data_IF_574570593998
#
_entry.id   IF_574570593998
#
_cell.length_a   1.000
_cell.length_b   1.000
_cell.length_c   1.000
_cell.angle_alpha   90.00
_cell.angle_beta   90.00
_cell.angle_gamma   90.00
#
_symmetry.space_group_name_H-M   'P 1'
#
loop_
_entity.id
_entity.type
_entity.pdbx_description
1 polymer ?
#
# COMPACT_ATOMS: atom_id res chain seq x y z
N UNK A 1 -15.16 -3.44 16.49
CA UNK A 1 -14.67 -2.08 16.50
C UNK A 1 -14.96 -0.51 16.95
N UNK A 2 -14.22 -0.01 18.11
CA UNK A 2 -15.11 1.11 18.08
C UNK A 2 -14.79 2.29 17.78
N UNK A 3 -15.52 2.92 16.92
CA UNK A 3 -15.54 4.25 16.29
C UNK A 3 -15.90 5.47 17.44
N UNK A 4 -14.88 6.01 17.34
CA UNK A 4 -14.86 7.84 18.24
C UNK A 4 -15.01 8.59 17.11
N UNK A 5 -16.00 9.55 17.15
CA UNK A 5 -16.00 10.47 16.33
C UNK A 5 -14.96 11.84 16.63
N UNK A 6 -14.26 12.02 15.12
CA UNK A 6 -13.15 13.24 14.88
C UNK A 6 -13.71 14.53 14.33
N UNK A 7 -13.41 15.77 14.73
CA UNK A 7 -14.37 16.85 13.80
C UNK A 7 -12.36 17.28 13.16
N UNK A 8 -12.33 17.37 12.04
CA UNK A 8 -11.74 18.00 11.29
C UNK A 8 -11.99 19.07 10.46
N UNK A 9 -11.72 20.52 10.65
CA UNK A 9 -11.29 21.43 9.40
C UNK A 9 -11.01 21.70 8.79
N UNK A 10 -11.29 21.38 7.47
CA UNK A 10 -10.48 21.04 6.14
C UNK A 10 -10.66 22.10 5.29
N UNK A 11 -9.65 22.67 4.09
CA UNK A 11 -9.68 22.94 3.55
C UNK A 11 -11.17 23.25 2.53
N UNK A 12 -12.06 23.81 1.61
CA UNK A 12 -13.14 24.29 1.17
C UNK A 12 -12.77 23.21 -0.25
N UNK A 13 -11.77 23.16 -0.85
CA UNK A 13 -11.45 22.68 -2.28
C UNK A 13 -10.87 21.45 -1.78
N UNK A 14 -10.41 20.87 -1.02
CA UNK A 14 -9.66 19.52 -0.42
C UNK A 14 -11.55 18.73 0.07
N UNK A 15 -12.07 19.09 0.52
CA UNK A 15 -13.51 18.87 0.80
C UNK A 15 -14.17 17.96 -0.53
N UNK A 16 -14.22 19.52 -1.17
CA UNK A 16 -14.88 19.67 -2.67
C UNK A 16 -13.76 17.34 -3.53
N UNK A 17 -12.54 17.51 -3.43
CA UNK A 17 -12.14 16.74 -4.03
C UNK A 17 -12.31 15.32 -3.41
N UNK A 18 -12.15 15.17 -1.84
CA UNK A 18 -13.06 13.78 -1.08
C UNK A 18 -13.93 13.48 -1.56
N UNK A 19 -14.89 14.41 -1.86
CA UNK A 19 -16.41 14.02 -2.08
C UNK A 19 -16.67 13.45 -3.78
N UNK A 20 -15.70 14.07 -4.39
CA UNK A 20 -15.53 13.29 -6.18
C UNK A 20 -15.29 12.00 -6.06
N UNK A 21 -13.63 11.82 -4.54
CA UNK A 21 -13.41 10.56 -4.82
C UNK A 21 -14.64 9.25 -4.49
N UNK A 22 -14.62 10.06 -3.51
CA UNK A 22 -15.91 9.33 -2.55
C UNK A 22 -17.09 8.60 -3.36
N UNK A 23 -17.51 9.33 -4.29
CA UNK A 23 -18.34 9.40 -5.37
C UNK A 23 -18.05 8.03 -6.14
N UNK A 24 -16.92 8.57 -6.91
CA UNK A 24 -16.37 7.68 -7.90
C UNK A 24 -16.19 6.53 -7.35
N UNK A 25 -15.52 6.04 -6.04
CA UNK A 25 -15.40 5.04 -5.09
C UNK A 25 -16.92 4.36 -5.32
N UNK A 26 -18.24 4.80 -5.20
CA UNK A 26 -19.01 4.61 -4.50
C UNK A 26 -19.05 4.17 -2.82
N UNK A 27 -18.39 5.00 -2.33
CA UNK A 27 -18.12 5.03 -0.66
C UNK A 27 -18.62 6.35 -0.50
N UNK A 28 -19.00 5.89 1.21
CA UNK A 28 -19.26 7.46 1.69
C UNK A 28 -18.23 8.13 1.89
N UNK A 29 -18.27 9.73 2.13
CA UNK A 29 -16.96 10.22 2.36
C UNK A 29 -16.64 9.44 3.54
N UNK A 30 -16.83 9.43 5.04
CA UNK A 30 -16.59 9.26 6.17
C UNK A 30 -15.53 8.12 5.96
N UNK A 31 -16.42 6.78 5.05
CA UNK A 31 -15.23 5.41 4.85
C UNK A 31 -14.25 5.53 4.17
N UNK A 32 -14.30 6.81 2.77
CA UNK A 32 -13.04 7.21 1.99
C UNK A 32 -11.96 7.58 2.68
N UNK A 33 -12.32 8.60 3.70
CA UNK A 33 -11.70 9.54 4.82
C UNK A 33 -10.79 7.91 5.62
N UNK A 34 -11.50 7.79 6.06
CA UNK A 34 -11.27 6.59 6.49
C UNK A 34 -9.94 5.48 6.05
N UNK A 35 -10.23 5.30 5.26
CA UNK A 35 -9.74 4.45 4.30
C UNK A 35 -7.99 5.51 3.48
N UNK A 36 -8.37 6.01 3.60
CA UNK A 36 -6.82 7.38 3.04
C UNK A 36 -6.09 7.31 4.20
N UNK A 37 -6.60 7.44 5.42
CA UNK A 37 -5.91 8.01 6.89
C UNK A 37 -5.41 6.45 7.60
N UNK A 38 -5.97 5.44 6.94
CA UNK A 38 -5.87 3.89 7.13
C UNK A 38 -4.13 4.20 6.70
N UNK A 39 -4.51 4.04 5.00
CA UNK A 39 -2.98 3.70 4.15
C UNK A 39 -1.98 4.64 4.66
N UNK A 40 -2.38 5.79 5.02
CA UNK A 40 -1.55 6.96 5.71
C UNK A 40 -0.47 6.57 7.20
N UNK A 41 -1.60 5.87 7.99
CA UNK A 41 -0.82 5.87 8.85
C UNK A 41 -0.15 4.86 9.63
N UNK A 42 -1.10 3.56 8.59
CA UNK A 42 -0.36 2.11 9.12
C UNK A 42 -0.16 1.61 7.39
N UNK A 43 0.32 2.88 6.27
CA UNK A 43 1.57 2.19 5.50
C UNK A 43 3.18 1.15 5.86
N UNK A 44 2.94 0.53 7.71
CA UNK A 44 3.87 -0.25 7.52
C UNK A 44 3.48 -1.55 7.02
N UNK A 45 5.33 -1.90 6.29
CA UNK A 45 4.77 -3.22 5.27
C UNK A 45 4.24 -4.52 6.58
N UNK A 46 3.30 -5.17 6.44
CA UNK A 46 3.00 -6.23 7.27
C UNK A 46 4.71 -7.05 7.58
N UNK A 47 4.21 -7.72 8.51
CA UNK A 47 5.49 -8.64 9.10
C UNK A 47 6.06 -9.47 8.12
N UNK A 48 5.14 -10.13 7.58
CA UNK A 48 5.73 -10.74 6.50
C UNK A 48 6.14 -10.05 5.08
N UNK A 49 5.99 -9.03 5.13
CA UNK A 49 6.77 -7.97 3.72
C UNK A 49 8.12 -7.60 4.48
N UNK A 50 7.96 -7.20 5.63
CA UNK A 50 9.56 -6.65 6.46
C UNK A 50 10.52 -7.97 6.30
N UNK A 51 9.79 -8.76 6.85
CA UNK A 51 10.88 -10.23 6.45
C UNK A 51 11.91 -10.41 5.71
N UNK A 52 10.64 -10.20 4.53
CA UNK A 52 11.35 -10.83 3.11
C UNK A 52 12.21 -9.17 2.16
N UNK A 53 11.76 -8.03 2.74
CA UNK A 53 12.41 -7.06 2.92
C UNK A 53 14.12 -7.01 3.67
N UNK A 54 14.31 -7.57 4.67
CA UNK A 54 15.30 -7.49 5.25
C UNK A 54 16.35 -9.13 4.95
N UNK A 55 15.42 -9.79 4.45
CA UNK A 55 15.88 -11.37 4.08
C UNK A 55 17.19 -11.10 2.83
N UNK A 56 15.99 -10.30 1.85
CA UNK A 56 16.70 -9.72 0.57
C UNK A 56 17.78 -8.44 0.78
N UNK A 57 17.71 -7.43 2.01
CA UNK A 57 18.68 -7.09 2.30
C UNK A 57 19.85 -7.46 2.82
N UNK A 58 19.49 -8.53 3.57
CA UNK A 58 20.68 -9.21 4.69
C UNK A 58 21.42 -10.13 3.28
N UNK A 59 21.26 -10.26 2.35
CA UNK A 59 22.28 -11.02 1.09
C UNK A 59 22.57 -12.45 1.67
N UNK A 60 21.31 -13.07 2.30
CA UNK A 60 21.11 -14.42 2.35
C UNK A 60 20.02 -15.34 1.10
N UNK A 61 19.65 -14.46 0.65
CA UNK A 61 19.47 -14.99 -0.88
C UNK A 61 20.78 -15.15 -1.48
N UNK A 62 20.81 -16.49 -2.54
CA UNK A 62 21.64 -17.06 -3.56
C UNK A 62 22.04 -15.63 -4.02
N UNK A 63 23.32 -14.78 -4.32
CA UNK A 63 23.95 -14.00 -5.19
C UNK A 63 23.21 -14.14 -6.44
N UNK A 64 21.97 -14.76 -7.30
CA UNK A 64 21.81 -14.56 -8.43
C UNK A 64 21.18 -13.44 -8.97
N UNK A 65 22.37 -13.09 -9.55
CA UNK A 65 22.36 -11.84 -10.19
C UNK A 65 22.31 -12.28 -11.82
N UNK A 66 21.03 -11.56 -12.43
CA UNK A 66 20.76 -12.06 -14.21
C UNK A 66 21.53 -10.94 -14.95
N UNK A 67 21.87 -11.04 -15.76
CA UNK A 67 22.34 -10.72 -16.88
C UNK A 67 21.75 -10.35 -18.00
N UNK A 68 20.28 -10.94 -17.87
CA UNK A 68 18.99 -10.00 -19.24
C UNK A 68 17.94 -10.16 -18.53
N UNK A 69 17.28 -9.29 -19.13
CA UNK A 69 15.51 -9.59 -18.85
C UNK A 69 14.39 -10.75 -18.53
N UNK A 70 15.18 -11.59 -20.02
CA UNK A 70 14.86 -12.89 -20.13
C UNK A 70 15.01 -14.11 -19.57
N UNK A 71 16.71 -14.04 -18.69
CA UNK A 71 16.67 -15.03 -17.58
C UNK A 71 16.33 -14.47 -16.82
N UNK A 72 15.46 -13.46 -16.32
CA UNK A 72 14.99 -13.30 -15.12
C UNK A 72 13.59 -13.61 -14.92
N UNK A 73 13.10 -13.44 -15.89
CA UNK A 73 11.98 -13.55 -16.55
C UNK A 73 11.56 -15.22 -16.97
N UNK A 74 12.61 -16.08 -16.99
CA UNK A 74 12.28 -17.41 -16.79
C UNK A 74 12.45 -18.12 -16.08
N UNK A 75 12.89 -17.44 -15.19
CA UNK A 75 13.35 -18.62 -13.69
C UNK A 75 11.76 -18.14 -12.89
N UNK A 76 11.54 -17.08 -12.88
CA UNK A 76 10.45 -16.63 -12.35
C UNK A 76 9.17 -17.34 -13.01
N UNK A 77 9.39 -18.21 -13.99
CA UNK A 77 8.32 -18.97 -14.91
C UNK A 77 8.46 -20.25 -14.19
N UNK A 78 9.70 -20.83 -14.24
CA UNK A 78 9.83 -21.88 -13.74
C UNK A 78 9.49 -22.91 -12.22
N UNK A 79 9.19 -21.91 -11.29
CA UNK A 79 8.81 -21.93 -10.03
C UNK A 79 7.37 -22.10 -10.01
N UNK A 80 6.67 -22.18 -11.10
CA UNK A 80 5.13 -22.37 -10.94
C UNK A 80 4.60 -23.48 -11.16
#
# INVERSE_FOLDING_TARGET
MIRKPASFRLRADLLEGLKRNAARENRTLNNYVESVLLDIVFDEPNEVTKAAIKEAKSGKNPNKVYDSVDELLNDLDSDK
#
